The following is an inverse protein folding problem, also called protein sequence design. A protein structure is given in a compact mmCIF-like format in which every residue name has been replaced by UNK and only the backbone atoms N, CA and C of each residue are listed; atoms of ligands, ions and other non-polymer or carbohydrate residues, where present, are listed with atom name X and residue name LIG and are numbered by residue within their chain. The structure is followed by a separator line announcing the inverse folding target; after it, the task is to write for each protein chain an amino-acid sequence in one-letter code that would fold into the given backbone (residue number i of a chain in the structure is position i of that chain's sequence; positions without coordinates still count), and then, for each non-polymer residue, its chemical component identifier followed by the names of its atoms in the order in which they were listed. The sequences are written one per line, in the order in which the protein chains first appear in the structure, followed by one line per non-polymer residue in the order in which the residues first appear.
data_IF_176386231593
#
_entry.id   IF_176386231593
#
_cell.length_a   1.000
_cell.length_b   1.000
_cell.length_c   1.000
_cell.angle_alpha   90.00
_cell.angle_beta   90.00
_cell.angle_gamma   90.00
#
_symmetry.space_group_name_H-M   'P 1'
#
loop_
_entity.id
_entity.type
_entity.pdbx_description
1 polymer ?
#
# COMPACT_ATOMS: atom_id res chain seq x y z
N UNK A 1 -3.60 6.88 -15.39
CA UNK A 1 -2.68 5.67 -14.18
C UNK A 1 -3.30 5.53 -13.00
N UNK A 2 -3.50 4.70 -12.67
CA UNK A 2 -4.20 4.23 -11.06
C UNK A 2 -3.19 4.02 -10.01
N UNK A 3 -2.48 4.00 -9.12
CA UNK A 3 -1.46 3.48 -8.07
C UNK A 3 -2.08 2.70 -7.32
N UNK A 4 -1.99 1.70 -7.10
CA UNK A 4 -2.27 0.68 -6.08
C UNK A 4 -1.66 0.05 -5.37
N UNK A 5 -1.26 -0.32 -4.06
CA UNK A 5 -0.03 -1.19 -3.68
C UNK A 5 -0.91 -2.77 -2.94
N UNK A 6 -0.04 -3.60 -3.55
CA UNK A 6 -0.71 -4.38 -3.05
C UNK A 6 -0.07 -4.87 -1.47
N UNK A 7 -1.47 -4.99 -0.64
CA UNK A 7 -1.78 -5.04 0.85
C UNK A 7 -1.86 -6.49 0.82
N UNK A 8 -0.79 -6.56 2.25
CA UNK A 8 -1.44 -8.04 2.86
C UNK A 8 -1.95 -7.92 4.37
N UNK A 9 -3.52 -8.75 4.81
CA UNK A 9 -4.27 -8.55 5.70
C UNK A 9 -3.57 -9.03 7.34
N UNK A 10 -3.21 -8.45 8.33
CA UNK A 10 -3.27 -8.96 9.25
C UNK A 10 -4.46 -9.87 9.47
N UNK A 11 -4.17 -11.06 9.92
CA UNK A 11 -4.94 -11.94 10.71
C UNK A 11 -6.20 -12.82 9.01
N UNK A 12 -5.70 -12.51 8.12
CA UNK A 12 -6.00 -13.52 6.80
C UNK A 12 -4.82 -13.93 6.45
N UNK A 13 -4.24 -14.07 6.88
CA UNK A 13 -3.35 -15.39 6.43
C UNK A 13 -3.23 -16.82 5.84
N UNK A 14 -3.48 -16.89 4.84
CA UNK A 14 -3.58 -18.24 4.38
C UNK A 14 -5.40 -18.48 4.03
N UNK A 15 -5.55 -17.47 4.04
CA UNK A 15 -7.18 -17.03 3.15
C UNK A 15 -6.58 -16.46 2.01
N UNK A 16 -7.68 -16.82 1.41
CA UNK A 16 -8.09 -16.05 -0.53
C UNK A 16 -8.36 -14.87 -0.15
N UNK A 17 -8.40 -14.18 0.73
CA UNK A 17 -8.33 -12.40 1.51
C UNK A 17 -6.93 -12.30 1.43
N UNK A 18 -6.32 -13.16 2.26
CA UNK A 18 -4.72 -12.82 2.71
C UNK A 18 -4.11 -11.27 1.75
N UNK A 19 -3.91 -11.32 0.75
CA UNK A 19 -3.70 -10.00 -0.26
C UNK A 19 -4.85 -9.29 -0.91
N UNK A 20 -4.97 -8.08 -1.01
CA UNK A 20 -5.62 -7.11 -2.09
C UNK A 20 -4.68 -6.16 -2.75
N UNK A 21 -5.15 -5.84 -3.92
CA UNK A 21 -4.83 -4.54 -4.25
C UNK A 21 -5.94 -3.50 -3.86
N UNK A 22 -4.97 -2.38 -3.52
CA UNK A 22 -5.72 -1.19 -2.60
C UNK A 22 -5.43 -0.23 -3.35
N UNK A 23 -6.02 1.03 -3.45
CA UNK A 23 -5.64 2.17 -4.23
C UNK A 23 -4.68 2.88 -3.00
N UNK A 24 -4.07 3.63 -4.06
CA UNK A 24 -3.07 4.56 -2.97
C UNK A 24 -3.77 5.67 -2.04
N UNK A 25 -5.31 6.31 -2.27
CA UNK A 25 -6.03 7.02 -2.09
C UNK A 25 -6.85 6.65 -0.79
N UNK A 26 -6.83 5.11 -0.64
CA UNK A 26 -7.37 4.47 0.18
C UNK A 26 -6.66 3.67 1.48
N UNK A 27 -5.45 4.08 1.45
CA UNK A 27 -4.05 4.18 2.56
C UNK A 27 -3.93 4.91 3.32
N UNK A 28 -4.84 6.02 3.22
CA UNK A 28 -4.33 7.45 4.43
C UNK A 28 -4.18 7.22 5.69
N UNK A 29 -5.01 5.78 5.74
CA UNK A 29 -5.09 5.60 7.70
C UNK A 29 -4.00 4.72 7.51
N UNK A 30 -3.14 4.26 6.63
CA UNK A 30 -2.09 3.31 6.98
C UNK A 30 -0.37 3.91 5.62
N UNK A 31 -0.58 5.01 7.19
CA UNK A 31 0.73 5.97 6.13
C UNK A 31 2.31 5.75 6.66
N UNK A 32 2.08 5.08 8.00
CA UNK A 32 3.10 4.35 8.13
C UNK A 32 3.62 3.39 7.70
N UNK A 33 2.95 2.09 7.36
CA UNK A 33 3.05 0.94 6.63
C UNK A 33 3.61 1.50 5.12
N UNK A 34 2.81 2.80 4.32
CA UNK A 34 3.34 3.27 3.11
C UNK A 34 4.87 3.94 3.16
N UNK A 35 5.37 4.58 4.18
CA UNK A 35 6.23 5.03 4.46
C UNK A 35 7.47 4.07 4.27
N UNK A 36 7.53 2.99 5.36
CA UNK A 36 8.25 2.19 5.38
C UNK A 36 8.42 1.33 4.16
N UNK A 37 7.26 0.87 3.51
CA UNK A 37 7.73 0.31 1.96
C UNK A 37 8.54 1.04 1.29
N UNK A 38 8.35 2.36 1.04
CA UNK A 38 9.20 3.24 0.60
C UNK A 38 10.81 3.57 1.24
N UNK A 39 11.09 3.54 2.41
CA UNK A 39 12.37 3.74 2.99
C UNK A 39 12.93 2.34 2.26
N UNK A 40 12.26 1.02 2.20
CA UNK A 40 13.21 -0.22 2.02
C UNK A 40 12.96 -0.12 -0.20
N UNK A 41 12.19 0.70 -0.56
CA UNK A 41 11.71 0.35 -2.23
C UNK A 41 12.04 2.01 -2.34
N UNK A 42 13.02 2.58 -2.49
CA UNK A 42 12.88 3.96 -2.60
C UNK A 42 12.54 4.37 -4.11
N UNK A 43 12.94 3.46 -4.61
CA UNK A 43 12.55 3.37 -6.71
C UNK A 43 11.42 3.69 -7.13
N UNK A 44 10.19 2.63 -6.11
CA UNK A 44 8.94 2.44 -6.58
C UNK A 44 8.19 3.45 -6.22
N UNK A 45 7.24 3.79 -7.29
CA UNK A 45 6.13 4.89 -7.62
C UNK A 45 5.47 5.59 -6.33
N UNK A 46 5.56 6.61 -6.10
CA UNK A 46 4.73 7.37 -4.72
C UNK A 46 3.52 7.78 -5.30
N UNK A 47 2.59 8.15 -4.44
CA UNK A 47 1.31 8.97 -4.76
C UNK A 47 1.98 10.57 -5.11
N UNK A 48 1.51 11.36 -5.71
CA UNK A 48 1.85 12.57 -6.00
C UNK A 48 1.39 13.50 -4.42
N UNK A 49 1.84 14.11 -3.82
CA UNK A 49 1.35 14.70 -3.06
C UNK A 49 -0.12 15.28 -3.34
N UNK A 50 -1.39 15.27 -3.09
CA UNK A 50 -2.61 16.13 -2.94
C UNK A 50 -1.75 17.64 -2.85
N UNK A 51 -2.25 18.73 -3.96
CA UNK A 51 -2.03 19.67 -4.05
C UNK A 51 -3.69 20.42 -3.45
#
# INVERSE_FOLDING_TARGET
CKLLYLVRWSGYEGTDEETSWVLATELDHASEAVFDFHEKYPHKPKPSPRL
#
